data_IF_961480074632
#
_entry.id   IF_961480074632
#
_cell.length_a   1.000
_cell.length_b   1.000
_cell.length_c   1.000
_cell.angle_alpha   90.00
_cell.angle_beta   90.00
_cell.angle_gamma   90.00
#
_symmetry.space_group_name_H-M   'P 1'
#
loop_
_entity.id
_entity.type
_entity.pdbx_description
1 polymer ?
#
# COMPACT_ATOMS: atom_id res chain seq x y z
N UNK A 1 14.86 -8.10 -24.22
CA UNK A 1 14.20 -9.07 -22.95
C UNK A 1 13.04 -9.07 -22.13
N UNK A 2 11.80 -8.78 -22.36
CA UNK A 2 10.65 -8.70 -21.09
C UNK A 2 11.12 -9.11 -19.65
N UNK A 3 11.62 -8.85 -18.33
CA UNK A 3 11.76 -9.38 -17.35
C UNK A 3 10.45 -10.20 -16.73
N UNK A 4 10.62 -11.42 -16.67
CA UNK A 4 9.62 -12.49 -16.31
C UNK A 4 8.78 -12.00 -15.07
N UNK A 5 9.49 -11.09 -14.17
CA UNK A 5 8.58 -10.96 -13.02
C UNK A 5 7.81 -9.34 -12.88
N UNK A 6 8.44 -8.70 -13.78
CA UNK A 6 7.31 -7.84 -14.17
C UNK A 6 5.98 -8.28 -14.89
N UNK A 7 6.26 -9.17 -15.68
CA UNK A 7 5.06 -9.95 -16.31
C UNK A 7 3.86 -10.59 -15.05
N UNK A 8 4.82 -11.51 -14.10
CA UNK A 8 4.20 -11.80 -12.67
C UNK A 8 3.34 -10.90 -11.97
N UNK A 9 3.87 -9.61 -12.13
CA UNK A 9 3.53 -8.92 -11.20
C UNK A 9 2.33 -7.85 -11.85
N UNK A 10 2.34 -8.24 -12.71
CA UNK A 10 1.03 -7.28 -13.86
C UNK A 10 -0.04 -8.44 -13.54
N UNK A 11 -0.18 -9.48 -13.74
CA UNK A 11 -0.65 -10.97 -13.58
C UNK A 11 -1.40 -11.16 -12.13
N UNK A 12 -0.28 -10.60 -11.28
CA UNK A 12 -1.10 -10.80 -9.91
C UNK A 12 -1.82 -9.35 -9.45
N UNK A 13 -1.58 -8.32 -10.22
CA UNK A 13 -2.54 -6.72 -9.76
C UNK A 13 -3.59 -7.26 -10.66
N UNK A 14 -3.94 -7.82 -11.49
CA UNK A 14 -5.15 -7.79 -12.32
C UNK A 14 -5.84 -8.65 -11.39
N UNK A 15 -5.36 -10.19 -11.02
CA UNK A 15 -5.93 -11.37 -10.33
C UNK A 15 -6.86 -10.56 -8.71
N UNK A 16 -5.68 -9.27 -8.43
CA UNK A 16 -6.01 -9.09 -7.38
C UNK A 16 -7.15 -7.39 -7.50
N UNK A 17 -7.02 -7.02 -8.45
CA UNK A 17 -8.10 -6.24 -8.87
C UNK A 17 -9.68 -7.31 -9.28
N UNK A 18 -9.77 -8.17 -9.76
CA UNK A 18 -10.56 -8.78 -9.97
C UNK A 18 -10.96 -9.34 -8.62
N UNK A 19 -10.11 -10.21 -7.86
CA UNK A 19 -10.56 -10.52 -6.34
C UNK A 19 -11.50 -9.58 -5.70
N UNK A 20 -11.18 -8.00 -5.60
CA UNK A 20 -11.98 -7.08 -4.81
C UNK A 20 -12.92 -6.95 -5.43
N UNK A 21 -13.24 -7.09 -6.99
CA UNK A 21 -14.68 -6.72 -7.68
C UNK A 21 -15.37 -8.07 -7.50
N UNK A 22 -14.77 -9.23 -7.07
CA UNK A 22 -15.89 -10.78 -7.37
C UNK A 22 -15.75 -10.76 -5.37
N UNK A 23 -15.51 -9.60 -4.14
CA UNK A 23 -15.57 -9.88 -2.98
C UNK A 23 -14.97 -10.61 -2.38
N UNK A 24 -13.62 -11.00 -2.98
CA UNK A 24 -13.41 -11.96 -2.07
C UNK A 24 -11.75 -11.19 -1.39
N UNK A 25 -11.89 -10.26 -0.90
CA UNK A 25 -11.03 -9.75 0.05
C UNK A 25 -9.49 -10.66 0.42
N UNK A 26 -10.03 -11.94 0.82
CA UNK A 26 -8.50 -12.51 1.40
C UNK A 26 -8.06 -12.91 0.30
N UNK A 27 -8.34 -13.13 -0.60
CA UNK A 27 -7.88 -13.12 -2.00
C UNK A 27 -6.70 -12.35 -2.54
N UNK A 28 -7.69 -11.32 -2.42
CA UNK A 28 -7.38 -9.84 -2.87
C UNK A 28 -5.79 -9.45 -2.48
N UNK A 29 -5.99 -9.73 -0.57
CA UNK A 29 -4.67 -9.72 -0.10
C UNK A 29 -3.61 -10.61 -0.38
N UNK A 30 -3.69 -11.70 -0.55
CA UNK A 30 -2.37 -12.52 -1.25
C UNK A 30 -1.72 -12.27 -2.53
N UNK A 31 -2.94 -11.57 -3.02
CA UNK A 31 -2.69 -11.72 -4.46
C UNK A 31 -1.54 -10.42 -4.76
N UNK A 32 -2.63 -9.13 -3.77
CA UNK A 32 -1.22 -8.11 -3.55
C UNK A 32 0.13 -8.03 -3.16
N UNK A 33 0.00 -8.94 -1.85
CA UNK A 33 1.15 -9.64 -1.33
C UNK A 33 2.27 -9.86 -2.07
N UNK A 34 1.97 -11.08 -2.94
CA UNK A 34 2.69 -11.28 -3.97
C UNK A 34 2.84 -10.85 -5.14
N UNK A 35 2.16 -9.92 -5.58
CA UNK A 35 2.67 -8.65 -6.63
C UNK A 35 3.65 -7.98 -6.26
N UNK A 36 3.84 -7.22 -4.84
CA UNK A 36 4.59 -6.72 -4.08
C UNK A 36 5.87 -7.53 -4.12
N UNK A 37 5.85 -8.63 -3.97
CA UNK A 37 7.44 -9.98 -3.66
C UNK A 37 7.69 -9.60 -5.18
N UNK A 38 7.19 -9.70 -6.49
CA UNK A 38 7.34 -9.68 -7.86
C UNK A 38 8.00 -8.28 -7.85
N UNK A 39 7.07 -7.02 -7.78
CA UNK A 39 8.38 -6.27 -7.86
C UNK A 39 9.29 -5.98 -7.38
N UNK A 40 9.87 -6.37 -6.13
CA UNK A 40 11.06 -6.45 -5.42
C UNK A 40 11.82 -7.15 -5.93
N UNK A 41 11.46 -8.31 -6.89
CA UNK A 41 12.56 -8.92 -7.32
C UNK A 41 12.71 -8.62 -9.24
N UNK A 42 11.90 -7.90 -9.73
CA UNK A 42 12.13 -7.16 -10.96
C UNK A 42 12.96 -5.85 -10.68
N UNK A 43 12.79 -5.30 -9.33
CA UNK A 43 13.49 -3.94 -9.24
C UNK A 43 15.07 -4.65 -8.55
N UNK A 44 15.28 -5.63 -8.41
CA UNK A 44 16.76 -6.36 -7.94
C UNK A 44 17.65 -6.65 -8.70
N UNK A 45 16.59 -7.14 -10.14
CA UNK A 45 17.09 -7.43 -11.41
C UNK A 45 17.73 -6.15 -11.74
N UNK A 46 16.42 -5.19 -12.35
CA UNK A 46 17.26 -4.11 -13.06
C UNK A 46 17.84 -3.41 -12.16
N UNK A 47 18.45 -3.40 -10.96
CA UNK A 47 19.33 -3.10 -10.39
C UNK A 47 20.62 -3.54 -10.50
N UNK A 48 20.54 -4.40 -10.80
CA UNK A 48 21.60 -5.76 -11.29
C UNK A 48 22.17 -5.44 -12.45
N UNK A 49 21.34 -5.15 -13.79
CA UNK A 49 21.69 -4.89 -14.94
C UNK A 49 21.99 -3.30 -14.47
N UNK A 50 21.66 -2.44 -14.39
CA UNK A 50 21.89 -1.14 -14.43
C UNK A 50 23.68 -1.03 -13.51
N UNK A 51 23.72 -1.93 -12.98
CA UNK A 51 25.18 -1.98 -12.50
C UNK A 51 26.57 -2.87 -13.18
N UNK A 52 25.80 -3.87 -14.17
CA UNK A 52 26.79 -4.49 -14.77
C UNK A 52 26.72 -3.31 -15.88
N UNK A 53 25.83 -2.72 -16.47
CA UNK A 53 26.49 -1.73 -17.68
C UNK A 53 27.07 -0.85 -16.73
N UNK A 54 26.81 0.01 -15.86
CA UNK A 54 27.93 1.20 -15.18
C UNK A 54 27.88 0.90 -13.45
N UNK A 55 29.59 0.26 -13.65
CA UNK A 55 29.57 -0.39 -11.83
C UNK A 55 30.03 1.03 -10.75
N UNK A 56 30.56 2.33 -11.97
CA UNK A 56 30.86 3.33 -10.53
C UNK A 56 29.70 4.06 -10.27
N UNK A 57 28.71 4.07 -10.85
CA UNK A 57 26.68 4.27 -10.49
C UNK A 57 26.15 3.66 -9.24
N UNK A 58 26.95 2.86 -9.28
CA UNK A 58 26.34 1.63 -8.10
C UNK A 58 25.73 2.58 -7.04
N UNK A 59 26.55 3.17 -6.05
CA UNK A 59 25.93 4.11 -4.50
C UNK A 59 25.03 5.16 -5.31
N UNK A 60 24.69 5.58 -6.49
CA UNK A 60 23.68 6.27 -7.05
C UNK A 60 22.44 5.13 -7.20
N UNK A 61 22.75 3.84 -7.87
CA UNK A 61 21.32 3.27 -7.75
C UNK A 61 21.03 2.83 -6.42
N UNK A 62 21.47 2.50 -5.86
CA UNK A 62 21.37 2.31 -3.87
C UNK A 62 20.52 3.51 -3.46
N UNK A 63 20.90 4.66 -3.59
CA UNK A 63 20.75 6.01 -2.93
C UNK A 63 18.96 6.18 -3.99
N UNK A 64 18.82 5.69 -5.02
CA UNK A 64 17.67 5.74 -5.94
C UNK A 64 16.52 5.08 -5.13
N UNK A 65 16.42 3.81 -4.28
CA UNK A 65 16.00 2.71 -3.77
C UNK A 65 15.59 3.09 -2.03
N UNK A 66 16.68 3.84 -1.51
CA UNK A 66 16.53 4.40 -0.28
C UNK A 66 15.57 5.44 -0.30
N UNK A 67 15.79 6.31 -1.45
CA UNK A 67 14.49 7.50 -1.74
C UNK A 67 13.40 7.06 -2.10
N UNK A 68 13.10 6.30 -2.75
CA UNK A 68 11.79 5.58 -2.95
C UNK A 68 11.40 4.78 -1.44
N UNK A 69 12.11 3.99 -0.99
CA UNK A 69 11.30 3.92 0.32
C UNK A 69 11.27 4.86 1.51
N UNK A 70 11.69 5.82 1.53
CA UNK A 70 11.32 6.92 2.55
C UNK A 70 10.22 7.57 1.41
N UNK A 71 9.74 7.77 0.59
CA UNK A 71 8.55 8.11 0.10
C UNK A 71 7.67 7.48 0.44
N UNK A 72 7.42 6.32 0.45
CA UNK A 72 6.54 5.40 0.57
C UNK A 72 6.48 5.41 1.76
N UNK A 73 7.78 5.30 3.02
CA UNK A 73 7.15 5.42 4.49
C UNK A 73 6.42 6.97 4.63
N UNK A 74 7.07 8.25 4.27
CA UNK A 74 6.56 8.80 4.58
C UNK A 74 4.70 9.40 4.17
N UNK A 75 4.51 8.54 2.99
CA UNK A 75 2.53 8.18 2.42
C UNK A 75 2.35 7.36 3.34
N UNK A 76 2.90 6.53 3.77
CA UNK A 76 2.22 5.39 5.18
C UNK A 76 2.41 5.92 6.23
N UNK A 77 2.91 7.12 6.60
CA UNK A 77 2.62 7.78 8.04
C UNK A 77 1.89 8.54 7.83
N UNK A 78 1.84 9.78 6.93
CA UNK A 78 0.73 10.77 6.40
C UNK A 78 -1.01 10.25 6.02
N UNK A 79 -1.05 9.07 5.43
CA UNK A 79 -2.60 8.64 5.06
C UNK A 79 -3.25 8.50 6.37
N UNK A 80 -2.79 7.17 7.10
CA UNK A 80 -3.61 7.39 8.24
C UNK A 80 -3.70 8.60 9.10
N UNK A 81 -3.13 9.55 9.08
CA UNK A 81 -3.78 10.53 9.85
C UNK A 81 -4.85 11.79 9.45
N UNK A 82 -4.77 11.14 8.31
CA UNK A 82 -6.29 11.71 6.62
C UNK A 82 -7.09 10.70 7.40
N UNK A 83 -7.12 9.66 7.35
CA UNK A 83 -8.10 8.62 7.02
C UNK A 83 -8.68 8.81 8.81
N UNK A 84 -8.00 9.02 9.56
CA UNK A 84 -8.12 8.97 11.04
C UNK A 84 -8.95 10.10 11.69
N UNK A 85 -8.66 11.19 10.67
CA UNK A 85 -9.63 12.57 11.08
C UNK A 85 -10.88 12.36 10.03
N UNK A 86 -10.95 11.80 9.31
CA UNK A 86 -12.35 11.54 8.39
C UNK A 86 -13.09 10.62 9.33
N UNK A 87 -13.02 9.49 9.95
CA UNK A 87 -13.08 8.85 10.32
C UNK A 87 -14.13 9.47 11.77
N UNK A 88 -12.91 9.94 12.32
CA UNK A 88 -13.25 10.64 14.09
C UNK A 88 -14.24 11.80 13.26
N UNK A 89 -14.45 12.49 12.11
CA UNK A 89 -15.57 13.45 11.55
C UNK A 89 -16.55 12.48 11.71
N UNK A 90 -16.52 11.32 11.21
CA UNK A 90 -18.12 10.56 10.78
C UNK A 90 -18.77 9.94 12.07
N UNK A 91 -18.04 9.64 13.38
CA UNK A 91 -18.69 9.15 14.28
C UNK A 91 -20.02 10.48 14.79
N UNK A 92 -21.85 10.13 14.89
CA UNK A 92 -22.59 11.10 15.43
C UNK A 92 -22.14 10.96 16.75
N UNK A 93 -21.85 11.86 17.92
CA UNK A 93 -21.70 11.87 18.79
C UNK A 93 -22.82 11.92 19.33
N UNK A 94 -23.35 10.84 19.88
CA UNK A 94 -24.44 10.26 20.90
C UNK A 94 -24.86 11.44 22.19
N UNK A 95 -25.41 12.51 22.03
CA UNK A 95 -25.94 13.47 22.69
C UNK A 95 -27.08 12.92 23.74
N UNK A 96 -26.36 11.81 24.52
CA UNK A 96 -27.39 11.19 25.99
C UNK A 96 -27.54 11.95 26.98
N UNK A 97 -27.72 13.24 26.84
CA UNK A 97 -28.24 14.31 27.83
C UNK A 97 -29.43 14.78 27.58
N UNK A 98 -30.65 13.77 27.53
CA UNK A 98 -31.86 13.89 28.07
C UNK A 98 -31.87 13.83 29.74
N UNK A 99 -31.61 13.77 31.04
CA UNK A 99 -32.15 14.56 32.36
C UNK A 99 -33.38 14.75 32.29
N UNK A 100 -34.57 13.60 31.66
CA UNK A 100 -35.94 14.18 31.93
C UNK A 100 -36.54 14.18 33.48
N UNK A 101 -36.75 15.17 33.61
CA UNK A 101 -37.03 15.11 35.02
C UNK A 101 -38.66 15.76 34.99
N UNK A 102 -39.41 15.71 35.81
CA UNK A 102 -39.92 14.92 36.87
C UNK A 102 -41.47 14.58 36.51
N UNK A 103 -41.96 13.48 37.32
CA UNK A 103 -43.27 13.90 37.76
C UNK A 103 -43.60 11.90 37.47
N UNK A 104 -43.56 10.84 37.98
CA UNK A 104 -44.34 9.68 38.18
C UNK A 104 -45.25 9.24 39.64
N UNK A 105 -46.54 9.24 39.69
CA UNK A 105 -47.29 9.92 40.61
C UNK A 105 -46.71 8.32 41.78
#
# INVERSE_FOLDING_TARGET
MSSRNIARAIDMAQHAAYCHRTGQPRLAALYEKNCREAMLLAKSEIRSMRIQVNPFRTFLYIAEDISGVMEMVARAISGPASEVSRMAASQPLKSDFVLAGPNLR
#
